data_IF_128755912903
#
_entry.id   IF_128755912903
#
_cell.length_a   1.000
_cell.length_b   1.000
_cell.length_c   1.000
_cell.angle_alpha   90.00
_cell.angle_beta   90.00
_cell.angle_gamma   90.00
#
_symmetry.space_group_name_H-M   'P 1'
#
loop_
_entity.id
_entity.type
_entity.pdbx_description
1 polymer ?
#
# COMPACT_ATOMS: atom_id res chain seq x y z
N UNK A 1 -21.91 58.05 5.01
CA UNK A 1 -20.87 57.71 6.00
C UNK A 1 -20.94 56.45 5.32
N UNK A 2 -19.53 56.32 4.31
CA UNK A 2 -18.62 55.23 3.96
C UNK A 2 -19.23 54.12 2.88
N UNK A 3 -19.04 54.31 1.88
CA UNK A 3 -18.36 54.07 1.06
C UNK A 3 -17.74 52.32 1.32
N UNK A 4 -17.80 51.11 -0.04
CA UNK A 4 -17.42 51.65 -1.45
C UNK A 4 -16.22 50.93 -2.21
N UNK A 5 -16.03 49.67 -2.83
CA UNK A 5 -15.89 48.97 -4.17
C UNK A 5 -15.28 47.69 -3.14
N UNK A 6 -15.38 46.40 -4.20
CA UNK A 6 -15.38 46.81 -5.07
C UNK A 6 -13.73 46.90 -5.67
N UNK A 7 -13.22 45.37 -5.04
CA UNK A 7 -11.77 44.29 -5.53
C UNK A 7 -11.92 43.72 -7.01
N UNK A 8 -11.12 44.52 -7.64
CA UNK A 8 -10.80 44.32 -9.28
C UNK A 8 -9.07 43.19 -9.04
N UNK A 9 -9.46 42.32 -9.83
CA UNK A 9 -7.77 41.74 -10.09
C UNK A 9 -6.99 42.78 -10.21
N UNK A 10 -5.65 42.13 -10.18
CA UNK A 10 -4.09 42.28 -11.03
C UNK A 10 -3.10 41.82 -10.06
N UNK A 11 -2.58 41.27 -11.45
CA UNK A 11 -0.81 41.16 -11.14
C UNK A 11 0.15 39.99 -10.05
N UNK A 12 0.46 38.86 -10.95
CA UNK A 12 1.75 38.32 -10.97
C UNK A 12 2.85 39.56 -10.53
N UNK A 13 3.91 38.51 -10.34
CA UNK A 13 5.41 39.45 -10.70
C UNK A 13 6.18 37.68 -10.76
N UNK A 14 6.35 37.80 -11.86
CA UNK A 14 7.37 36.69 -12.48
C UNK A 14 8.72 37.66 -11.93
N UNK A 15 9.74 37.74 -11.26
CA UNK A 15 11.58 37.95 -11.33
C UNK A 15 12.37 36.89 -11.37
N UNK A 16 12.84 36.27 -12.09
CA UNK A 16 13.92 35.95 -12.57
C UNK A 16 15.33 35.78 -11.84
N UNK A 17 15.97 34.55 -11.11
CA UNK A 17 17.45 34.83 -11.56
C UNK A 17 18.56 34.96 -10.55
N UNK A 18 19.18 34.38 -9.67
CA UNK A 18 20.18 34.14 -9.58
C UNK A 18 21.02 33.29 -9.23
N UNK A 19 21.53 32.59 -10.49
CA UNK A 19 22.68 30.94 -10.01
C UNK A 19 23.80 31.26 -9.66
N UNK A 20 23.75 30.55 -8.78
CA UNK A 20 25.53 30.61 -8.24
C UNK A 20 25.34 29.19 -7.66
N UNK A 21 26.75 28.61 -8.48
CA UNK A 21 26.82 27.47 -8.67
C UNK A 21 28.31 26.83 -7.23
N UNK A 22 28.20 25.63 -7.39
CA UNK A 22 29.32 24.91 -6.45
C UNK A 22 29.80 25.53 -4.64
N UNK A 23 29.43 24.47 -4.27
CA UNK A 23 29.97 23.17 -3.84
C UNK A 23 30.11 22.86 -2.66
N UNK A 24 29.85 21.27 -2.39
CA UNK A 24 30.04 20.37 -1.59
C UNK A 24 30.05 20.80 0.16
N UNK A 25 28.98 20.64 0.48
CA UNK A 25 28.43 20.02 2.38
C UNK A 25 27.80 18.68 1.92
N UNK A 26 28.08 17.74 2.84
CA UNK A 26 27.86 16.12 3.30
C UNK A 26 26.32 16.96 3.86
N UNK A 27 25.20 16.11 4.13
CA UNK A 27 24.28 16.20 5.06
C UNK A 27 25.10 15.32 6.02
N UNK A 28 24.50 16.17 7.42
CA UNK A 28 24.63 15.30 8.55
C UNK A 28 23.66 13.72 8.72
N UNK A 29 23.96 12.69 8.31
CA UNK A 29 23.47 12.06 9.02
C UNK A 29 23.02 12.02 10.29
N UNK A 30 22.51 12.53 10.87
CA UNK A 30 21.83 12.24 12.33
C UNK A 30 20.35 13.05 12.27
N UNK A 31 19.30 12.91 11.38
CA UNK A 31 18.23 13.18 12.42
C UNK A 31 17.01 12.58 11.33
N UNK A 32 17.12 11.14 11.95
CA UNK A 32 16.24 9.82 12.03
C UNK A 32 15.42 10.41 13.35
N UNK A 33 14.62 11.32 13.70
CA UNK A 33 13.80 11.59 14.69
C UNK A 33 12.90 10.39 14.67
N UNK A 34 13.42 8.97 15.20
CA UNK A 34 12.19 8.02 15.59
C UNK A 34 10.99 8.55 16.13
N UNK A 35 10.11 7.88 15.50
CA UNK A 35 8.75 8.19 16.05
C UNK A 35 8.59 7.78 17.66
N UNK A 36 8.44 8.79 19.03
CA UNK A 36 8.27 8.12 20.15
C UNK A 36 7.19 7.06 20.06
N UNK A 37 6.37 6.33 19.33
CA UNK A 37 5.40 5.14 19.47
C UNK A 37 6.28 4.09 18.64
N UNK A 38 7.06 3.74 18.47
CA UNK A 38 8.12 3.00 18.60
C UNK A 38 8.05 1.24 19.71
N UNK A 39 6.21 1.08 19.50
CA UNK A 39 6.42 -0.34 20.44
C UNK A 39 6.67 -1.36 19.62
N UNK A 40 7.09 -1.20 18.22
CA UNK A 40 7.59 -2.19 17.28
C UNK A 40 6.29 -2.67 16.35
N UNK A 41 5.28 -2.10 16.73
CA UNK A 41 4.14 -1.72 16.34
C UNK A 41 4.06 -0.50 14.84
N UNK A 42 4.52 -1.02 13.49
CA UNK A 42 4.04 -0.44 12.47
C UNK A 42 2.54 -0.14 12.48
N UNK A 43 2.08 1.41 12.64
CA UNK A 43 0.91 1.47 12.06
C UNK A 43 0.21 1.24 10.99
N UNK A 44 -1.39 0.78 11.34
CA UNK A 44 -2.31 0.58 10.51
C UNK A 44 -1.96 0.63 8.87
N UNK A 45 -1.45 1.59 8.40
CA UNK A 45 -1.55 2.03 7.30
C UNK A 45 0.12 2.14 6.21
N UNK A 46 1.22 1.56 7.68
CA UNK A 46 2.52 1.26 6.99
C UNK A 46 2.29 -0.89 7.11
N UNK A 47 1.56 -1.19 7.47
CA UNK A 47 1.50 -2.88 7.67
C UNK A 47 0.57 -3.31 6.23
N UNK A 48 -0.40 -2.20 5.48
CA UNK A 48 -1.18 -1.99 4.46
C UNK A 48 -0.05 -1.94 3.18
N UNK A 49 0.37 -0.67 3.87
CA UNK A 49 1.89 -0.89 2.24
C UNK A 49 2.62 -1.98 2.08
N UNK A 50 3.02 -2.52 3.04
CA UNK A 50 3.59 -3.62 3.00
C UNK A 50 3.30 -4.82 2.24
N UNK A 51 1.93 -5.01 2.59
CA UNK A 51 1.18 -5.82 2.19
C UNK A 51 0.81 -5.82 0.57
N UNK A 52 0.44 -4.68 -0.21
CA UNK A 52 0.18 -4.56 -0.96
C UNK A 52 1.88 -4.46 -1.80
N UNK A 53 2.83 -4.03 -1.61
CA UNK A 53 3.83 -4.44 -1.91
C UNK A 53 4.56 -5.72 -1.98
N UNK A 54 4.58 -6.64 -0.70
CA UNK A 54 4.50 -8.00 -1.08
C UNK A 54 3.37 -8.95 -2.31
N UNK A 55 2.49 -8.31 -2.59
CA UNK A 55 1.37 -8.66 -3.55
C UNK A 55 1.91 -8.07 -4.70
N UNK A 56 2.69 -7.31 -5.08
CA UNK A 56 3.76 -6.83 -6.12
C UNK A 56 4.42 -7.80 -6.70
N UNK A 57 4.75 -8.25 -6.35
CA UNK A 57 5.74 -9.19 -6.29
C UNK A 57 5.28 -10.86 -6.79
N UNK A 58 6.45 -11.55 -7.68
CA UNK A 58 5.51 -12.70 -8.57
C UNK A 58 6.01 -13.57 -7.08
N UNK A 59 5.69 -15.01 -7.43
CA UNK A 59 6.26 -16.08 -6.27
C UNK A 59 8.10 -16.35 -5.86
N UNK A 60 8.46 -16.02 -7.23
CA UNK A 60 9.98 -16.05 -7.27
C UNK A 60 10.49 -14.70 -6.81
N UNK A 61 9.90 -13.76 -6.81
CA UNK A 61 10.81 -12.24 -6.17
C UNK A 61 10.57 -12.35 -4.90
N UNK A 62 9.47 -13.00 -4.28
CA UNK A 62 8.85 -12.84 -2.89
C UNK A 62 9.38 -13.27 -1.68
N UNK A 63 10.47 -12.32 -0.65
CA UNK A 63 11.03 -13.33 0.00
C UNK A 63 10.17 -13.78 1.43
N UNK A 64 11.04 -13.96 2.37
CA UNK A 64 10.28 -14.63 3.85
C UNK A 64 9.16 -13.40 4.32
N UNK A 65 10.16 -12.67 4.83
CA UNK A 65 9.67 -11.54 4.90
C UNK A 65 8.18 -11.29 4.28
N UNK A 66 7.93 -10.84 3.25
CA UNK A 66 6.73 -10.65 2.37
C UNK A 66 5.66 -11.97 2.77
N UNK A 67 6.43 -12.98 2.45
CA UNK A 67 5.05 -13.97 2.97
C UNK A 67 4.50 -13.99 4.43
N UNK A 68 5.12 -13.96 5.24
CA UNK A 68 5.04 -13.08 7.14
C UNK A 68 4.17 -12.09 7.22
N UNK A 69 4.55 -11.29 6.21
CA UNK A 69 3.62 -10.16 6.11
C UNK A 69 2.51 -10.21 5.80
N UNK A 70 2.37 -11.06 4.22
CA UNK A 70 1.13 -11.76 3.89
C UNK A 70 -0.13 -12.91 5.03
N UNK A 71 0.89 -13.49 5.67
CA UNK A 71 0.56 -14.49 6.84
C UNK A 71 -0.43 -13.93 7.67
N UNK A 72 0.40 -12.90 8.20
CA UNK A 72 -0.02 -11.78 9.16
C UNK A 72 -1.63 -10.91 8.75
N UNK A 73 -1.18 -10.11 7.53
CA UNK A 73 -2.79 -10.11 7.14
C UNK A 73 -3.66 -10.78 6.95
N UNK A 74 -3.24 -12.24 6.60
CA UNK A 74 -4.79 -13.47 6.07
C UNK A 74 -5.15 -14.11 7.42
N UNK A 75 -4.29 -13.98 8.43
CA UNK A 75 -4.69 -14.23 9.86
C UNK A 75 -5.93 -14.05 10.38
N UNK A 76 -6.53 -13.06 9.82
CA UNK A 76 -7.70 -12.63 9.95
C UNK A 76 -9.23 -13.10 9.17
N UNK A 77 -8.54 -14.00 8.17
CA UNK A 77 -9.36 -14.84 7.23
C UNK A 77 -9.56 -16.36 7.75
N UNK A 78 -10.85 -16.61 7.65
CA UNK A 78 -11.28 -18.01 8.52
C UNK A 78 -10.73 -18.80 7.66
N UNK A 79 -10.47 -19.18 6.60
CA UNK A 79 -9.80 -20.29 5.56
C UNK A 79 -8.59 -20.56 6.72
N UNK A 80 -7.62 -19.32 6.31
CA UNK A 80 -6.39 -19.37 7.16
C UNK A 80 -6.05 -20.07 8.53
N UNK A 81 -6.94 -18.82 9.24
CA UNK A 81 -7.50 -19.86 10.85
C UNK A 81 -7.81 -20.95 10.99
N UNK A 82 -7.87 -22.03 9.77
CA UNK A 82 -8.62 -22.87 10.50
C UNK A 82 -7.46 -24.29 9.21
N UNK A 83 -6.40 -23.32 8.98
CA UNK A 83 -4.67 -24.25 8.42
C UNK A 83 -4.24 -24.01 10.00
N UNK A 84 -3.46 -25.02 10.56
CA UNK A 84 -2.83 -25.11 11.59
C UNK A 84 -0.84 -25.15 11.51
N UNK A 85 -1.14 -25.52 9.73
CA UNK A 85 0.26 -25.75 9.69
C UNK A 85 1.04 -24.63 9.05
N UNK A 86 2.04 -23.53 9.65
CA UNK A 86 2.55 -22.61 9.28
C UNK A 86 3.53 -22.73 8.13
N UNK A 87 4.43 -23.79 7.82
CA UNK A 87 4.46 -24.15 6.26
C UNK A 87 3.71 -23.65 5.29
N UNK A 88 2.88 -24.69 5.44
CA UNK A 88 1.82 -24.61 4.62
C UNK A 88 1.08 -22.62 4.51
N UNK A 89 0.92 -22.53 5.22
CA UNK A 89 0.11 -21.13 4.93
C UNK A 89 1.81 -20.18 4.10
N UNK A 90 2.31 -20.40 4.86
CA UNK A 90 3.63 -19.58 4.16
C UNK A 90 3.62 -20.07 2.37
N UNK A 91 3.78 -21.28 2.52
CA UNK A 91 3.26 -21.66 0.79
C UNK A 91 2.12 -20.79 0.22
N UNK A 92 1.13 -21.00 0.52
CA UNK A 92 0.08 -20.49 0.08
C UNK A 92 0.19 -18.64 -0.07
N UNK A 93 0.85 -18.04 0.20
CA UNK A 93 1.61 -16.52 0.95
C UNK A 93 2.58 -16.44 0.08
N UNK A 94 3.46 -17.39 -0.64
CA UNK A 94 4.21 -17.26 -1.74
C UNK A 94 3.41 -17.25 -2.96
N UNK A 95 2.08 -18.08 -3.31
CA UNK A 95 2.01 -18.31 -4.55
C UNK A 95 0.70 -17.37 -4.88
N UNK A 96 -0.18 -16.47 -3.67
CA UNK A 96 -1.40 -15.91 -4.26
C UNK A 96 -0.66 -13.82 -4.81
N UNK A 97 -1.54 -14.05 -5.76
CA UNK A 97 -1.04 -13.02 -6.51
C UNK A 97 -2.30 -11.93 -5.79
N UNK A 98 -1.94 -10.69 -6.44
CA UNK A 98 -3.02 -9.56 -6.49
C UNK A 98 -4.23 -9.74 -7.68
N UNK A 99 -5.30 -9.46 -7.59
CA UNK A 99 -6.06 -9.12 -8.80
C UNK A 99 -7.08 -8.25 -8.52
N UNK A 100 -7.39 -7.18 -9.31
CA UNK A 100 -8.28 -6.36 -8.95
C UNK A 100 -9.22 -6.17 -10.23
N UNK A 101 -10.76 -5.73 -9.82
CA UNK A 101 -11.63 -6.04 -10.36
C UNK A 101 -12.17 -4.67 -10.46
N UNK A 102 -12.88 -4.19 -11.74
CA UNK A 102 -13.37 -2.98 -11.80
C UNK A 102 -15.19 -2.71 -11.12
N UNK A 103 -15.57 -2.28 -10.78
CA UNK A 103 -17.02 -2.16 -10.59
C UNK A 103 -17.97 -2.84 -11.60
N UNK A 104 -18.99 -3.93 -11.14
CA UNK A 104 -20.23 -4.59 -11.80
C UNK A 104 -19.26 -5.43 -12.93
N UNK A 105 -17.75 -5.92 -12.03
CA UNK A 105 -17.27 -6.83 -13.09
C UNK A 105 -17.47 -8.06 -12.75
N UNK A 106 -17.99 -9.11 -13.48
CA UNK A 106 -17.67 -10.55 -13.27
C UNK A 106 -16.70 -11.44 -12.78
N UNK A 107 -16.26 -11.84 -11.65
CA UNK A 107 -14.73 -12.61 -10.97
C UNK A 107 -15.14 -13.93 -11.91
N UNK A 108 -16.39 -14.61 -11.43
CA UNK A 108 -16.46 -16.18 -11.95
C UNK A 108 -17.69 -15.90 -12.90
N UNK A 109 -18.20 -16.76 -13.71
CA UNK A 109 -19.76 -17.06 -14.11
C UNK A 109 -19.98 -18.47 -13.76
N UNK A 110 -21.50 -18.30 -13.34
CA UNK A 110 -21.96 -20.12 -13.49
C UNK A 110 -21.42 -21.01 -14.48
N UNK A 111 -20.71 -22.02 -14.10
CA UNK A 111 -20.90 -23.00 -15.02
C UNK A 111 -18.97 -23.00 -15.35
N UNK A 112 -18.31 -22.01 -14.93
CA UNK A 112 -17.07 -21.67 -15.12
C UNK A 112 -16.50 -23.16 -14.11
N UNK A 113 -14.85 -23.25 -14.83
CA UNK A 113 -14.64 -24.67 -14.26
C UNK A 113 -13.74 -23.85 -13.15
N UNK A 114 -14.21 -24.00 -11.86
CA UNK A 114 -13.25 -23.93 -10.89
C UNK A 114 -11.46 -24.21 -10.64
N UNK A 115 -10.70 -23.16 -11.01
CA UNK A 115 -9.15 -23.29 -10.76
C UNK A 115 -8.92 -22.37 -10.42
N UNK A 116 -9.33 -21.48 -9.78
CA UNK A 116 -8.67 -20.31 -8.36
C UNK A 116 -9.47 -20.16 -7.37
N UNK A 117 -9.03 -19.73 -6.27
CA UNK A 117 -9.85 -19.57 -4.83
C UNK A 117 -9.34 -18.23 -5.04
N UNK A 118 -10.44 -17.45 -4.35
CA UNK A 118 -10.68 -15.56 -4.15
C UNK A 118 -10.58 -15.59 -2.63
N UNK A 119 -9.82 -14.73 -1.96
CA UNK A 119 -10.15 -13.79 -1.47
C UNK A 119 -9.93 -12.12 -1.08
N UNK A 120 -10.99 -11.81 -0.89
CA UNK A 120 -11.27 -10.03 -1.08
C UNK A 120 -10.63 -10.12 -0.01
N UNK A 121 -9.82 -8.83 -0.34
CA UNK A 121 -8.32 -7.80 0.29
C UNK A 121 -9.00 -6.72 0.85
N UNK A 122 -9.91 -6.33 -0.38
CA UNK A 122 -10.76 -4.80 -0.15
C UNK A 122 -11.75 -4.87 -0.93
N UNK A 123 -12.66 -4.39 -0.80
CA UNK A 123 -14.15 -4.12 -1.66
C UNK A 123 -15.37 -4.96 -0.93
N UNK A 124 -16.05 -5.30 -1.63
CA UNK A 124 -17.36 -6.38 -1.39
C UNK A 124 -17.38 -6.62 -2.77
N UNK A 125 -17.87 -7.99 -3.24
CA UNK A 125 -18.64 -8.98 -3.74
C UNK A 125 -19.98 -9.31 -3.56
N UNK A 126 -20.50 -9.23 -4.75
CA UNK A 126 -21.97 -10.07 -4.78
C UNK A 126 -22.11 -11.27 -5.65
N UNK A 127 -22.88 -12.42 -4.77
CA UNK A 127 -23.06 -13.71 -5.46
C UNK A 127 -24.07 -13.96 -5.98
#
# INVERSE_FOLDING_TARGET
GESGGVWMAEHVPEKMTTLTNLSSMALPEDEQLGDPDDDGKLGPDHEMHQVEEALRKTAAQRTIDDCEVLQRATAGVKFFRAMSDTPQVLGLCRVMTLQRFGKDEHIVNQGDFGTTFYVVFQGSVKV
#
